data_IF_258874796197
#
_entry.id   IF_258874796197
#
_cell.length_a   1.000
_cell.length_b   1.000
_cell.length_c   1.000
_cell.angle_alpha   90.00
_cell.angle_beta   90.00
_cell.angle_gamma   90.00
#
_symmetry.space_group_name_H-M   'P 1'
#
loop_
_entity.id
_entity.type
_entity.pdbx_description
1 polymer ?
#
# COMPACT_ATOMS: atom_id res chain seq x y z
N UNK A 1 17.50 0.47 -5.62
CA UNK A 1 16.55 -0.71 -4.90
C UNK A 1 15.28 -0.26 -5.10
N UNK A 2 14.40 -0.88 -5.19
CA UNK A 2 12.88 -0.78 -5.58
C UNK A 2 12.20 -1.08 -4.32
N UNK A 3 11.57 -0.66 -3.68
CA UNK A 3 10.71 -0.54 -2.34
C UNK A 3 8.88 -0.40 -2.74
N UNK A 4 7.99 -1.58 -2.83
CA UNK A 4 6.66 -0.89 -2.68
C UNK A 4 5.55 -1.28 -1.78
N UNK A 5 4.95 -0.29 -0.69
CA UNK A 5 4.25 -0.16 -0.36
C UNK A 5 2.89 -0.62 -0.79
N UNK A 6 2.26 -1.78 -0.28
CA UNK A 6 0.90 -2.61 -0.70
C UNK A 6 -0.27 -2.17 0.43
N UNK A 7 -1.00 -1.13 0.09
CA UNK A 7 -2.09 -1.35 1.04
C UNK A 7 -3.74 -2.46 0.48
N UNK A 8 -3.65 -3.60 1.43
CA UNK A 8 -5.47 -3.61 1.51
C UNK A 8 -6.18 -3.29 1.30
N UNK A 9 -6.73 -2.52 0.71
CA UNK A 9 -8.74 -2.06 1.55
C UNK A 9 -9.56 -3.09 0.54
N UNK A 10 -10.36 -3.35 1.52
CA UNK A 10 -11.91 -3.73 1.47
C UNK A 10 -12.98 -2.98 1.91
N UNK A 11 -13.73 -1.32 1.46
CA UNK A 11 -14.73 -0.80 1.73
C UNK A 11 -14.05 0.28 3.30
N UNK A 12 -12.76 0.45 3.03
CA UNK A 12 -11.85 0.84 3.75
C UNK A 12 -12.12 2.74 3.34
N UNK A 13 -12.72 3.11 2.56
CA UNK A 13 -12.79 4.56 2.38
C UNK A 13 -12.49 5.84 3.12
N UNK A 14 -12.70 5.24 4.36
CA UNK A 14 -12.81 6.45 5.73
C UNK A 14 -11.41 6.35 6.48
N UNK A 15 -10.83 5.12 6.25
CA UNK A 15 -9.65 4.42 6.62
C UNK A 15 -8.72 5.37 5.56
N UNK A 16 -9.11 5.32 4.64
CA UNK A 16 -8.41 5.61 3.43
C UNK A 16 -7.81 7.15 3.59
N UNK A 17 -9.14 7.68 3.39
CA UNK A 17 -9.46 9.34 4.01
C UNK A 17 -8.59 10.05 4.90
N UNK A 18 -8.11 9.28 6.15
CA UNK A 18 -7.45 9.05 7.37
C UNK A 18 -6.13 8.55 7.58
N UNK A 19 -5.72 8.06 6.87
CA UNK A 19 -4.28 7.44 6.66
C UNK A 19 -3.32 7.70 5.56
N UNK A 20 -3.95 7.31 4.54
CA UNK A 20 -3.57 7.11 3.26
C UNK A 20 -2.29 8.81 2.99
N UNK A 21 -3.19 9.83 3.66
CA UNK A 21 -2.41 11.33 3.49
C UNK A 21 -0.98 10.96 3.74
N UNK A 22 -0.97 10.64 4.65
CA UNK A 22 0.81 10.53 5.76
C UNK A 22 1.23 9.39 5.11
N UNK A 23 0.83 8.44 4.55
CA UNK A 23 1.75 7.31 3.84
C UNK A 23 2.25 7.99 2.88
N UNK A 24 1.08 8.45 1.93
CA UNK A 24 1.84 9.15 0.33
C UNK A 24 3.00 10.40 0.58
N UNK A 25 2.60 10.87 2.18
CA UNK A 25 3.40 12.07 2.39
C UNK A 25 5.27 11.86 3.15
N UNK A 26 4.82 10.62 3.74
CA UNK A 26 6.30 9.99 4.26
C UNK A 26 6.93 8.30 3.70
N UNK A 27 6.55 8.71 2.64
CA UNK A 27 6.65 7.53 1.87
C UNK A 27 7.67 7.24 0.37
N UNK A 28 6.24 8.27 0.10
CA UNK A 28 6.18 8.45 -1.64
C UNK A 28 7.92 8.98 -2.50
N UNK A 29 8.71 9.78 -1.49
CA UNK A 29 9.92 9.58 -1.90
C UNK A 29 11.06 8.46 -1.91
N UNK A 30 10.75 7.71 -1.06
CA UNK A 30 11.21 6.31 -0.85
C UNK A 30 10.58 4.84 -1.48
N UNK A 31 9.58 4.86 -1.90
CA UNK A 31 8.94 3.76 -2.29
C UNK A 31 7.83 4.28 -3.24
N UNK A 32 7.32 3.09 -4.03
CA UNK A 32 6.02 3.14 -5.23
C UNK A 32 4.92 2.53 -3.58
N UNK A 33 3.41 3.48 -3.96
CA UNK A 33 2.66 3.46 -2.79
C UNK A 33 1.73 2.53 -3.64
N UNK A 34 1.09 1.78 -3.57
CA UNK A 34 -0.35 0.62 -4.12
C UNK A 34 -1.50 0.44 -3.14
N UNK A 35 -2.34 1.06 -3.12
CA UNK A 35 -3.79 0.52 -2.98
C UNK A 35 -4.00 -0.43 -4.01
N UNK A 36 -4.37 -1.69 -3.22
CA UNK A 36 -4.99 -2.83 -3.59
C UNK A 36 -6.54 -3.02 -3.62
N UNK A 37 -7.21 -3.23 -4.27
CA UNK A 37 -8.82 -2.85 -3.98
C UNK A 37 -9.38 -4.52 -3.85
N UNK A 38 -10.26 -5.01 -2.76
CA UNK A 38 -10.03 -6.26 -2.81
C UNK A 38 -11.86 -6.40 -3.34
N UNK A 39 -12.10 -5.65 -4.66
CA UNK A 39 -13.28 -5.49 -5.20
C UNK A 39 -14.51 -4.71 -3.83
N UNK A 40 -14.05 -3.55 -3.50
CA UNK A 40 -14.80 -2.52 -2.48
C UNK A 40 -16.24 -2.05 -2.85
N UNK A 41 -17.00 -2.13 -2.95
CA UNK A 41 -18.66 -1.82 -3.02
C UNK A 41 -18.74 -0.17 -2.47
N UNK A 42 -18.20 0.24 -1.54
CA UNK A 42 -18.14 2.13 -1.55
C UNK A 42 -17.16 2.66 -2.46
N UNK A 43 -17.42 3.70 -2.34
CA UNK A 43 -16.02 5.02 -3.31
C UNK A 43 -14.80 4.96 -2.90
N UNK A 44 -14.18 3.92 -2.44
CA UNK A 44 -12.75 3.40 -1.98
C UNK A 44 -11.52 3.96 -3.22
N UNK A 45 -12.03 3.32 -4.26
CA UNK A 45 -11.48 3.04 -5.67
C UNK A 45 -11.76 4.83 -6.07
N UNK A 46 -12.54 5.19 -5.82
CA UNK A 46 -12.95 6.98 -6.95
C UNK A 46 -11.80 7.20 -6.05
N UNK A 47 -12.38 7.35 -4.73
CA UNK A 47 -11.69 8.58 -3.75
C UNK A 47 -9.96 8.41 -3.74
N UNK A 48 -9.44 7.61 -3.70
CA UNK A 48 -8.36 7.02 -4.29
C UNK A 48 -7.65 7.83 -5.87
N UNK A 49 -8.60 7.56 -6.63
CA UNK A 49 -7.60 7.98 -7.94
C UNK A 49 -8.04 9.53 -8.05
N UNK A 50 -8.66 9.82 -7.33
CA UNK A 50 -9.09 11.57 -7.65
C UNK A 50 -8.06 12.32 -6.71
N UNK A 51 -8.00 11.63 -5.31
CA UNK A 51 -7.17 12.45 -4.23
C UNK A 51 -5.73 12.03 -4.29
N UNK A 52 -5.55 11.13 -4.60
CA UNK A 52 -4.41 11.00 -4.54
C UNK A 52 -3.36 9.74 -6.44
N UNK A 53 -3.92 10.54 -7.20
CA UNK A 53 -3.28 10.42 -8.55
C UNK A 53 -1.82 9.60 -8.74
N UNK A 54 -0.84 10.29 -7.88
CA UNK A 54 0.55 9.29 -7.68
C UNK A 54 0.24 7.86 -7.08
N UNK A 55 -0.65 7.52 -6.38
CA UNK A 55 -0.89 6.00 -5.36
C UNK A 55 -1.33 5.29 -6.54
N UNK A 56 -0.77 4.33 -7.05
CA UNK A 56 -1.41 3.27 -7.93
C UNK A 56 -2.32 2.55 -7.82
N UNK A 57 -3.33 2.17 -8.42
CA UNK A 57 -4.30 1.64 -7.96
C UNK A 57 -4.63 0.08 -8.74
N UNK A 58 -4.97 -0.93 -7.60
CA UNK A 58 -4.84 -2.61 -7.98
C UNK A 58 -6.17 -3.11 -7.93
N UNK A 59 -6.94 -2.83 -9.19
CA UNK A 59 -8.42 -3.36 -9.01
C UNK A 59 -8.26 -5.15 -8.63
N UNK A 60 -8.66 -5.81 -7.69
CA UNK A 60 -8.83 -6.93 -7.82
C UNK A 60 -10.44 -7.61 -8.59
N UNK A 61 -10.61 -8.44 -9.20
CA UNK A 61 -12.02 -8.70 -9.45
C UNK A 61 -12.79 -9.26 -8.33
N UNK A 62 -12.86 -10.15 -6.91
CA UNK A 62 -13.47 -10.39 -6.48
C UNK A 62 -12.73 -10.09 -4.92
N UNK A 63 -13.04 -10.17 -3.97
CA UNK A 63 -12.72 -10.30 -2.36
C UNK A 63 -12.28 -11.60 -2.38
N UNK A 64 -11.09 -11.42 -2.09
CA UNK A 64 -10.28 -12.91 -2.13
C UNK A 64 -9.64 -13.18 -0.40
N UNK A 65 -10.03 -12.09 0.51
CA UNK A 65 -9.79 -11.87 2.04
C UNK A 65 -8.81 -11.94 2.31
N UNK A 66 -8.31 -11.66 3.51
CA UNK A 66 -7.02 -10.50 3.59
C UNK A 66 -5.62 -11.42 2.65
N UNK A 67 -4.93 -12.85 3.50
CA UNK A 67 -4.03 -12.95 2.64
C UNK A 67 -4.29 -13.46 1.52
N UNK A 68 -5.41 -13.98 0.62
CA UNK A 68 -5.30 -14.07 -0.79
C UNK A 68 -5.66 -12.45 -1.26
N UNK A 69 -6.43 -11.45 -0.83
CA UNK A 69 -5.43 -10.20 -1.25
C UNK A 69 -4.89 -9.99 -1.72
N UNK A 70 -4.01 -9.78 -0.89
CA UNK A 70 -2.53 -9.81 -0.70
C UNK A 70 -1.77 -10.80 -2.02
N UNK A 71 -1.37 -11.89 -1.62
CA UNK A 71 -1.16 -12.72 -3.00
C UNK A 71 -1.47 -11.82 -3.87
N UNK A 72 -2.68 -12.16 -4.56
CA UNK A 72 -3.43 -11.60 -5.78
C UNK A 72 -2.97 -10.19 -6.07
N UNK A 73 -2.34 -9.04 -5.47
CA UNK A 73 -1.73 -7.90 -5.53
C UNK A 73 -0.79 -8.09 -5.69
N UNK A 74 0.78 -8.68 -4.95
CA UNK A 74 1.67 -9.01 -5.19
C UNK A 74 1.79 -9.76 -6.57
N UNK A 75 1.88 -10.20 -6.84
CA UNK A 75 0.96 -11.10 -8.46
C UNK A 75 1.77 -9.70 -9.10
N UNK A 76 1.06 -8.28 -9.62
CA UNK A 76 0.81 -7.77 -10.18
C UNK A 76 2.32 -6.70 -9.77
N UNK A 77 2.75 -6.18 -8.89
CA UNK A 77 4.02 -5.49 -8.13
C UNK A 77 5.16 -6.30 -8.21
N UNK A 78 6.11 -5.78 -9.32
CA UNK A 78 7.62 -6.04 -8.88
C UNK A 78 8.41 -5.25 -8.11
N UNK A 79 9.13 -5.78 -7.15
CA UNK A 79 10.07 -4.87 -6.64
C UNK A 79 11.23 -5.89 -5.87
N UNK A 80 11.73 -5.18 -5.02
CA UNK A 80 12.92 -5.54 -4.04
C UNK A 80 12.63 -6.15 -3.18
N UNK A 81 11.72 -5.28 -2.32
CA UNK A 81 11.08 -5.40 -0.64
C UNK A 81 9.72 -5.16 -1.18
N UNK A 82 8.80 -5.79 0.18
CA UNK A 82 7.58 -5.53 -0.37
C UNK A 82 6.72 -4.79 1.22
N UNK A 83 6.11 -3.69 1.49
CA UNK A 83 6.17 -3.24 3.20
C UNK A 83 4.06 -3.50 2.89
N UNK A 84 3.64 -4.77 3.50
CA UNK A 84 1.92 -4.62 3.53
C UNK A 84 1.73 -4.01 4.69
N UNK A 85 1.00 -3.07 4.55
CA UNK A 85 0.49 -2.16 5.71
C UNK A 85 -1.36 -2.65 5.17
N UNK A 86 -2.06 -2.51 6.59
CA UNK A 86 -2.93 -2.21 6.27
C UNK A 86 -3.49 -0.92 6.23
N UNK A 87 -5.02 -0.77 5.92
CA UNK A 87 -5.50 0.39 5.68
C UNK A 87 -5.52 1.30 6.73
N UNK A 88 -5.59 0.96 8.24
CA UNK A 88 -5.88 1.84 8.77
C UNK A 88 -4.49 1.89 9.80
N UNK A 89 -3.23 1.46 9.47
CA UNK A 89 -1.94 2.14 9.53
C UNK A 89 -1.62 3.57 10.02
N UNK A 90 -1.72 4.12 11.31
CA UNK A 90 -0.80 4.93 11.23
C UNK A 90 0.75 5.05 11.02
N UNK A 91 1.05 6.09 10.05
CA UNK A 91 2.98 6.47 9.96
C UNK A 91 3.49 7.41 10.18
N UNK A 92 4.56 7.80 10.80
CA UNK A 92 5.36 8.89 10.94
C UNK A 92 5.98 9.16 10.26
N UNK A 93 7.44 10.75 10.41
CA UNK A 93 8.10 10.92 9.25
C UNK A 93 9.38 10.17 9.49
N UNK A 94 9.73 9.88 8.56
CA UNK A 94 11.41 8.77 8.49
C UNK A 94 10.92 7.26 9.12
N UNK A 95 9.84 7.08 8.91
CA UNK A 95 9.41 5.41 9.28
C UNK A 95 9.80 4.65 8.89
N UNK A 96 9.96 4.51 7.27
CA UNK A 96 10.15 3.48 6.09
C UNK A 96 11.52 3.63 5.94
N UNK A 97 12.59 4.98 5.94
CA UNK A 97 14.15 4.59 5.33
C UNK A 97 14.69 4.01 6.49
N UNK A 98 14.92 3.87 7.98
CA UNK A 98 15.27 2.91 9.06
C UNK A 98 15.04 1.29 8.51
N UNK A 99 13.70 1.22 8.13
CA UNK A 99 13.37 -0.18 7.69
C UNK A 99 14.21 -0.85 6.57
N UNK A 100 14.18 -0.02 5.63
CA UNK A 100 14.80 -0.18 4.16
C UNK A 100 16.29 -0.50 4.79
N UNK A 101 16.65 0.72 5.13
CA UNK A 101 18.37 0.37 5.80
C UNK A 101 18.85 -1.42 6.16
N UNK A 102 17.85 -1.43 7.54
CA UNK A 102 18.14 -2.50 8.12
C UNK A 102 17.63 -3.96 7.13
N UNK A 103 16.56 -3.96 5.95
CA UNK A 103 16.96 -4.86 5.30
C UNK A 103 17.85 -4.84 3.84
N UNK A 104 18.18 -3.92 3.48
CA UNK A 104 19.98 -4.14 3.11
C UNK A 104 20.53 -4.43 3.00
N UNK A 105 20.81 -4.20 4.31
CA UNK A 105 21.76 -4.77 5.50
C UNK A 105 21.94 -6.02 5.88
N UNK A 106 20.36 -6.99 5.75
CA UNK A 106 20.04 -8.51 6.09
C UNK A 106 19.30 -9.00 5.13
N UNK A 107 20.10 -9.02 3.93
CA UNK A 107 19.54 -9.61 2.62
C UNK A 107 18.81 -11.06 3.13
N UNK A 108 19.58 -11.87 3.82
CA UNK A 108 19.18 -13.27 4.18
C UNK A 108 18.48 -13.30 5.09
N UNK A 109 17.68 -12.78 5.36
CA UNK A 109 16.50 -12.19 6.96
C UNK A 109 15.28 -12.86 5.87
#
# INVERSE_FOLDING_TARGET
>A
MKVAIVILNWNGRQMLERYLPQVMQYSSSDAEVFVADNASTDNSVEFVSQHFPTCKLIQLDKNYGFAGGYNKALEQVKADYYVLLNSDVEVTHEWLVPLIEFMDSHQHV
#
